data_IF_834668641162
#
_entry.id   IF_834668641162
#
_cell.length_a   1.000
_cell.length_b   1.000
_cell.length_c   1.000
_cell.angle_alpha   90.00
_cell.angle_beta   90.00
_cell.angle_gamma   90.00
#
_symmetry.space_group_name_H-M   'P 1'
#
loop_
_entity.id
_entity.type
_entity.pdbx_description
1 polymer ?
#
# COMPACT_ATOMS: atom_id res chain seq x y z
N UNK A 1 -11.12 11.62 7.55
CA UNK A 1 -10.20 10.44 5.92
C UNK A 1 -10.54 11.79 5.08
N UNK A 2 -9.65 11.01 3.94
CA UNK A 2 -9.73 12.11 3.00
C UNK A 2 -10.97 11.55 2.19
N UNK A 3 -11.13 12.57 1.28
CA UNK A 3 -12.52 12.54 0.52
C UNK A 3 -12.02 11.83 -0.63
N UNK A 4 -13.19 11.70 -2.14
CA UNK A 4 -12.79 10.78 -3.05
C UNK A 4 -11.74 11.65 -4.21
N UNK A 5 -11.73 13.55 -4.03
CA UNK A 5 -11.21 14.64 -4.62
C UNK A 5 -9.72 14.54 -4.26
N UNK A 6 -9.57 14.01 -2.96
CA UNK A 6 -8.11 14.07 -2.74
C UNK A 6 -7.08 12.69 -2.74
N UNK A 7 -7.92 11.37 -3.00
CA UNK A 7 -7.57 10.07 -2.80
C UNK A 7 -7.11 10.33 -4.19
N UNK A 8 -8.12 10.60 -5.24
CA UNK A 8 -7.79 10.93 -6.86
C UNK A 8 -6.43 11.61 -7.64
N UNK A 9 -5.74 12.98 -6.06
CA UNK A 9 -4.80 13.25 -6.35
C UNK A 9 -3.65 12.77 -6.26
N UNK A 10 -4.06 12.03 -5.02
CA UNK A 10 -2.33 11.18 -4.79
C UNK A 10 -2.77 10.12 -5.41
N UNK A 11 -3.10 9.25 -6.26
CA UNK A 11 -3.47 8.55 -7.36
C UNK A 11 -2.98 8.75 -8.85
N UNK A 12 -3.27 9.99 -9.22
CA UNK A 12 -2.42 10.45 -10.04
C UNK A 12 -0.88 10.97 -10.34
N UNK A 13 -0.47 11.35 -8.91
CA UNK A 13 0.89 11.07 -8.68
C UNK A 13 2.11 10.29 -8.25
N UNK A 14 1.24 9.20 -7.73
CA UNK A 14 1.83 7.79 -7.59
C UNK A 14 1.71 6.98 -8.53
N UNK A 15 1.06 6.63 -9.53
CA UNK A 15 1.01 6.09 -10.67
C UNK A 15 1.90 6.25 -11.75
N UNK A 16 2.81 7.68 -11.87
CA UNK A 16 3.39 6.96 -13.28
C UNK A 16 5.26 6.62 -12.57
N UNK A 17 5.24 6.66 -10.89
CA UNK A 17 6.43 6.23 -10.25
C UNK A 17 6.58 4.78 -10.03
N UNK A 18 5.32 4.26 -9.66
CA UNK A 18 4.90 3.18 -8.96
C UNK A 18 4.73 1.83 -9.82
N UNK A 19 4.04 2.34 -11.43
CA UNK A 19 3.37 1.05 -13.01
C UNK A 19 4.40 0.16 -12.98
N UNK A 20 4.64 -1.14 -13.03
CA UNK A 20 5.81 -1.37 -13.57
C UNK A 20 6.69 -1.99 -12.83
N UNK A 21 7.26 -1.52 -10.97
CA UNK A 21 7.69 -1.79 -10.46
C UNK A 21 7.58 -3.44 -9.64
N UNK A 22 8.21 -3.67 -8.97
CA UNK A 22 7.80 -4.83 -8.23
C UNK A 22 8.39 -4.91 -6.78
N UNK A 23 7.46 -5.23 -5.81
CA UNK A 23 8.06 -4.82 -4.32
C UNK A 23 8.96 -5.91 -4.13
N UNK A 24 10.08 -5.00 -3.62
CA UNK A 24 11.30 -6.49 -2.74
C UNK A 24 11.01 -7.05 -1.18
N UNK A 25 9.84 -6.49 -0.77
CA UNK A 25 9.58 -6.75 0.73
C UNK A 25 8.50 -5.79 1.13
N UNK A 26 8.14 -5.84 2.41
CA UNK A 26 7.52 -4.82 3.27
C UNK A 26 8.04 -4.87 4.69
N UNK A 27 7.56 -3.76 5.69
CA UNK A 27 7.78 -3.57 7.13
C UNK A 27 6.59 -2.99 7.81
N UNK A 28 5.72 -3.87 8.29
CA UNK A 28 4.82 -3.04 9.41
C UNK A 28 4.93 -3.38 10.83
N UNK A 29 5.42 -1.61 10.44
CA UNK A 29 5.78 -1.04 12.13
C UNK A 29 4.66 -0.82 13.29
N UNK A 30 2.99 -0.91 12.48
CA UNK A 30 1.68 -0.63 13.72
C UNK A 30 0.82 -1.80 12.63
N UNK A 31 1.13 -2.81 13.55
CA UNK A 31 0.19 -4.30 12.76
C UNK A 31 -1.80 -3.79 12.87
N UNK A 32 -2.05 -3.10 13.77
CA UNK A 32 -3.29 -2.33 13.56
C UNK A 32 -3.70 -2.14 12.19
N UNK A 33 -2.92 -1.22 11.57
CA UNK A 33 -3.16 -0.75 10.01
C UNK A 33 -3.84 -1.13 9.03
N UNK A 34 -3.02 -2.89 8.93
CA UNK A 34 -3.35 -4.20 8.30
C UNK A 34 -4.92 -4.93 8.83
N UNK A 35 -6.28 -4.59 8.32
CA UNK A 35 -7.09 -5.12 8.51
C UNK A 35 -7.07 -6.62 7.84
N UNK A 36 -6.99 -6.61 7.05
CA UNK A 36 -6.54 -8.56 6.42
C UNK A 36 -5.30 -8.70 5.05
N UNK A 37 -4.76 -9.37 4.69
CA UNK A 37 -4.78 -10.72 6.12
C UNK A 37 -3.56 -10.18 7.31
N UNK A 38 -3.73 -11.12 8.19
CA UNK A 38 -2.59 -10.44 9.57
C UNK A 38 -1.40 -10.05 9.28
N UNK A 39 -1.10 -8.85 10.04
CA UNK A 39 -0.09 -8.17 9.76
C UNK A 39 1.28 -8.66 9.32
N UNK A 40 1.63 -9.92 9.87
CA UNK A 40 2.94 -10.58 9.90
C UNK A 40 2.64 -11.66 8.84
N UNK A 41 1.37 -11.72 8.03
CA UNK A 41 1.48 -12.39 6.61
C UNK A 41 1.88 -11.26 5.45
N UNK A 42 1.18 -9.95 5.90
CA UNK A 42 1.11 -9.47 4.45
C UNK A 42 2.14 -9.39 3.81
N UNK A 43 3.56 -9.29 4.45
CA UNK A 43 4.77 -9.03 3.35
C UNK A 43 5.20 -10.43 2.80
N UNK A 44 4.97 -11.60 3.06
CA UNK A 44 4.97 -12.71 2.44
C UNK A 44 4.17 -12.50 1.54
N UNK A 45 2.94 -12.13 1.40
CA UNK A 45 2.16 -12.25 0.35
C UNK A 45 1.91 -10.96 -1.11
N UNK A 46 2.90 -10.20 -0.84
CA UNK A 46 3.58 -8.40 -2.04
C UNK A 46 4.53 -9.96 -2.86
N UNK A 47 3.47 -10.23 -4.15
CA UNK A 47 3.98 -10.83 -5.32
C UNK A 47 4.25 -10.19 -6.36
#
# INVERSE_FOLDING_TARGET
MPELPEVETVVRGLRPALVGRTFTGATVRWPRTIAHPEADRFPAQLA
#
